data_IF_674450556504
#
_entry.id   IF_674450556504
#
_cell.length_a   1.000
_cell.length_b   1.000
_cell.length_c   1.000
_cell.angle_alpha   90.00
_cell.angle_beta   90.00
_cell.angle_gamma   90.00
#
_symmetry.space_group_name_H-M   'P 1'
#
loop_
_entity.id
_entity.type
_entity.pdbx_description
1 polymer ?
#
# COMPACT_ATOMS: atom_id res chain seq x y z
N UNK A 1 27.89 -0.92 -20.23
CA UNK A 1 27.52 -2.09 -20.02
C UNK A 1 25.75 -1.91 -19.57
N UNK A 2 24.90 -1.88 -20.04
CA UNK A 2 23.53 -1.70 -19.45
C UNK A 2 22.94 -3.03 -18.44
N UNK A 3 22.31 -3.02 -17.13
CA UNK A 3 22.69 -3.82 -16.60
C UNK A 3 20.77 -3.66 -16.53
N UNK A 4 19.89 -5.14 -17.30
CA UNK A 4 18.33 -4.43 -17.47
C UNK A 4 17.88 -5.00 -16.30
N UNK A 5 17.10 -4.23 -15.80
CA UNK A 5 16.25 -4.86 -14.26
C UNK A 5 15.37 -5.96 -14.96
N UNK A 6 15.71 -6.73 -14.50
CA UNK A 6 15.08 -8.16 -14.97
C UNK A 6 14.05 -8.79 -14.38
N UNK A 7 13.50 -7.76 -13.34
CA UNK A 7 12.17 -8.03 -12.76
C UNK A 7 11.29 -6.57 -11.99
N UNK A 8 10.83 -5.96 -13.38
CA UNK A 8 10.05 -4.79 -12.86
C UNK A 8 9.00 -4.96 -11.41
N UNK A 9 8.66 -4.21 -10.75
CA UNK A 9 7.06 -4.22 -9.94
C UNK A 9 6.19 -4.45 -10.54
N UNK A 10 5.03 -5.48 -10.91
CA UNK A 10 4.22 -5.57 -11.27
C UNK A 10 3.18 -5.02 -11.94
N UNK A 11 2.70 -4.09 -11.52
CA UNK A 11 2.28 -2.18 -12.14
C UNK A 11 3.06 -1.12 -12.10
N UNK A 12 4.48 -2.31 -13.14
CA UNK A 12 5.12 -1.15 -13.68
C UNK A 12 5.20 -2.17 -14.95
N UNK A 13 4.80 -1.46 -16.35
CA UNK A 13 4.54 -1.76 -17.80
C UNK A 13 5.51 -1.94 -18.41
N UNK A 14 6.48 -2.88 -18.75
CA UNK A 14 7.86 -2.80 -19.51
C UNK A 14 7.77 -2.03 -20.42
N UNK A 15 7.08 -1.40 -21.03
CA UNK A 15 6.86 0.19 -21.66
C UNK A 15 7.41 1.47 -20.90
N UNK A 16 7.12 1.12 -19.43
CA UNK A 16 7.92 2.05 -18.08
C UNK A 16 9.08 2.69 -18.04
N UNK A 17 9.99 1.16 -18.25
CA UNK A 17 11.21 1.31 -17.96
C UNK A 17 11.72 1.97 -19.10
N UNK A 18 12.48 2.95 -19.06
CA UNK A 18 12.96 3.32 -19.67
C UNK A 18 14.85 2.37 -20.13
N UNK A 19 14.85 1.60 -21.40
CA UNK A 19 15.43 1.17 -21.76
C UNK A 19 15.99 2.11 -23.20
N UNK A 20 16.99 2.83 -22.45
CA UNK A 20 17.61 4.06 -24.15
C UNK A 20 18.62 4.35 -23.14
N UNK A 21 19.64 4.24 -24.99
CA UNK A 21 21.07 4.62 -24.95
C UNK A 21 20.95 6.07 -24.26
N UNK A 22 22.22 6.46 -23.78
CA UNK A 22 22.19 7.78 -22.63
C UNK A 22 21.42 8.77 -23.63
N UNK A 23 20.92 9.31 -23.62
CA UNK A 23 19.68 10.63 -23.81
C UNK A 23 19.36 11.25 -22.40
N UNK A 24 18.89 12.28 -22.81
CA UNK A 24 18.92 13.39 -22.12
C UNK A 24 17.12 12.68 -20.80
N UNK A 25 17.36 12.86 -20.01
CA UNK A 25 15.86 13.02 -18.79
C UNK A 25 14.76 13.41 -19.55
N UNK A 26 13.85 12.60 -20.00
CA UNK A 26 12.92 14.13 -20.30
C UNK A 26 12.08 13.74 -18.94
N UNK A 27 11.49 15.19 -18.84
CA UNK A 27 10.50 15.14 -17.34
C UNK A 27 9.85 15.02 -17.51
N UNK A 28 8.58 14.52 -16.45
CA UNK A 28 7.58 14.01 -16.72
C UNK A 28 6.53 15.38 -16.83
N UNK A 29 6.11 15.69 -17.81
CA UNK A 29 4.82 16.44 -18.34
C UNK A 29 3.17 15.79 -18.55
N UNK A 30 2.63 16.82 -19.38
CA UNK A 30 1.25 16.37 -19.28
C UNK A 30 0.71 15.53 -20.53
N UNK A 31 2.04 16.34 -21.36
CA UNK A 31 2.12 15.56 -23.05
C UNK A 31 3.27 13.98 -22.63
N UNK A 32 3.77 13.97 -21.80
CA UNK A 32 5.01 12.91 -21.91
C UNK A 32 4.34 12.06 -20.27
N UNK A 33 3.13 11.48 -19.70
CA UNK A 33 2.70 11.06 -18.17
C UNK A 33 2.98 9.73 -18.46
N UNK A 34 4.03 9.66 -17.06
CA UNK A 34 4.11 8.66 -16.26
C UNK A 34 3.01 7.57 -16.62
N UNK A 35 3.05 6.47 -17.02
CA UNK A 35 2.22 5.51 -17.61
C UNK A 35 1.35 4.99 -15.84
N UNK A 36 1.55 5.88 -14.80
CA UNK A 36 0.74 5.08 -13.57
C UNK A 36 -1.09 5.71 -13.67
N UNK A 37 -1.54 4.59 -13.54
CA UNK A 37 -3.06 3.70 -13.89
C UNK A 37 -3.61 4.34 -12.36
N UNK A 38 -2.63 5.04 -11.57
CA UNK A 38 -3.35 5.37 -10.07
C UNK A 38 -2.69 6.44 -9.68
N UNK A 39 -3.35 7.39 -8.97
CA UNK A 39 -2.55 8.28 -8.10
C UNK A 39 -1.61 7.73 -6.53
N UNK A 40 -0.64 8.69 -6.74
CA UNK A 40 -0.33 8.23 -5.02
C UNK A 40 -1.32 8.17 -4.09
N UNK A 41 -1.42 7.90 -2.40
CA UNK A 41 -2.18 7.82 -1.74
C UNK A 41 -2.37 9.55 -1.50
N UNK A 42 -3.23 10.00 -1.64
CA UNK A 42 -3.36 11.53 -1.56
C UNK A 42 -3.69 12.02 -0.08
N UNK A 43 -3.67 10.80 0.83
CA UNK A 43 -3.90 11.32 2.54
C UNK A 43 -4.01 10.14 3.40
N UNK A 44 -4.03 10.16 4.74
CA UNK A 44 -3.69 9.15 5.59
C UNK A 44 -5.29 9.49 6.52
N UNK A 45 -5.82 8.08 6.72
CA UNK A 45 -6.62 8.86 8.00
C UNK A 45 -6.41 7.72 9.24
N UNK A 46 -6.37 8.13 10.73
CA UNK A 46 -6.02 7.39 11.63
C UNK A 46 -7.12 6.63 12.22
N UNK A 47 -6.97 5.32 12.00
CA UNK A 47 -8.09 4.11 12.34
C UNK A 47 -8.34 3.99 13.92
N UNK A 48 -9.18 3.87 14.58
CA UNK A 48 -9.61 3.37 15.78
C UNK A 48 -9.46 1.80 15.84
N UNK A 49 -9.15 0.58 16.55
CA UNK A 49 -9.49 -0.08 16.79
C UNK A 49 -10.99 -0.59 17.37
N UNK A 50 -11.99 -1.42 17.08
CA UNK A 50 -13.50 -1.67 17.36
C UNK A 50 -14.12 -0.66 16.65
N UNK A 51 -13.49 0.66 16.10
CA UNK A 51 -14.69 1.60 15.85
C UNK A 51 -14.69 1.07 13.99
N UNK A 52 -15.67 1.17 13.37
CA UNK A 52 -16.14 1.57 11.62
C UNK A 52 -15.44 2.54 11.08
N UNK A 53 -14.94 2.19 10.03
CA UNK A 53 -14.26 3.70 9.23
C UNK A 53 -14.71 3.48 7.65
N UNK A 54 -14.44 4.73 6.82
CA UNK A 54 -14.30 4.26 5.43
C UNK A 54 -13.72 3.91 4.66
N UNK A 55 -14.00 2.66 3.96
CA UNK A 55 -12.94 1.98 3.14
C UNK A 55 -11.98 3.45 2.12
N UNK A 56 -10.50 3.03 2.75
CA UNK A 56 -9.13 3.28 1.78
C UNK A 56 -9.00 2.60 0.70
N UNK A 57 -8.15 3.23 -0.06
CA UNK A 57 -7.33 1.81 -1.21
C UNK A 57 -6.33 1.35 -0.48
N UNK A 58 -5.81 1.90 0.81
CA UNK A 58 -5.35 0.82 1.76
C UNK A 58 -4.94 0.92 3.10
N UNK A 59 -4.24 0.03 3.90
CA UNK A 59 -3.96 0.03 5.09
C UNK A 59 -2.92 0.13 5.30
N UNK A 60 -2.16 1.41 5.96
CA UNK A 60 -1.14 1.29 6.77
C UNK A 60 -1.19 0.99 7.89
N UNK A 61 -0.02 -0.08 8.52
CA UNK A 61 0.17 -0.73 9.91
C UNK A 61 1.61 0.28 10.19
N UNK A 62 1.57 0.39 11.40
CA UNK A 62 3.15 1.17 12.00
C UNK A 62 3.17 0.27 13.20
N UNK A 63 4.08 -0.86 13.18
CA UNK A 63 3.58 -1.72 14.15
C UNK A 63 5.08 -1.68 15.36
N UNK A 64 5.15 -1.84 16.20
CA UNK A 64 5.85 -1.58 17.71
C UNK A 64 6.56 -2.45 17.88
N UNK A 65 6.22 -4.06 17.86
CA UNK A 65 6.77 -5.59 17.61
C UNK A 65 5.65 -6.36 16.80
N UNK A 66 5.78 -7.80 16.96
CA UNK A 66 5.42 -8.66 16.10
C UNK A 66 4.23 -9.16 16.93
N UNK A 67 3.31 -9.07 15.85
CA UNK A 67 1.84 -10.01 16.39
C UNK A 67 0.98 -10.32 14.79
N UNK A 68 -0.47 -10.40 15.27
CA UNK A 68 -1.06 -11.18 14.62
C UNK A 68 -2.09 -9.54 14.48
N UNK A 69 -2.06 -9.20 13.15
CA UNK A 69 -3.54 -8.45 12.74
C UNK A 69 -5.15 -8.88 12.26
N UNK A 70 -6.36 -8.44 12.64
CA UNK A 70 -7.44 -8.29 11.80
C UNK A 70 -7.77 -7.48 11.18
N UNK A 71 -8.08 -7.89 9.91
CA UNK A 71 -8.85 -6.94 9.18
C UNK A 71 -10.45 -7.38 8.53
N UNK A 72 -11.53 -6.78 9.18
CA UNK A 72 -12.55 -6.85 8.76
C UNK A 72 -13.42 -5.86 6.75
N UNK A 73 -13.86 -6.84 6.32
CA UNK A 73 -14.44 -5.98 5.30
C UNK A 73 -15.80 -5.84 5.00
N UNK A 74 -16.38 -5.11 4.28
CA UNK A 74 -17.77 -4.79 4.01
C UNK A 74 -18.39 -5.89 3.93
N UNK A 75 -17.96 -7.00 3.24
CA UNK A 75 -18.90 -8.36 3.34
C UNK A 75 -19.04 -9.06 4.54
N UNK A 76 -18.50 -8.15 5.40
CA UNK A 76 -18.23 -8.96 7.03
C UNK A 76 -17.35 -10.49 7.01
N UNK A 77 -16.77 -10.39 5.83
CA UNK A 77 -15.65 -11.27 5.98
C UNK A 77 -14.18 -10.55 6.36
N UNK A 78 -13.53 -11.71 7.49
CA UNK A 78 -12.31 -11.83 8.04
C UNK A 78 -10.46 -12.10 7.76
N UNK A 79 -9.64 -11.29 7.64
CA UNK A 79 -8.49 -12.07 7.80
C UNK A 79 -7.38 -11.80 8.76
N UNK A 80 -6.76 -12.64 8.58
CA UNK A 80 -5.62 -12.50 10.42
C UNK A 80 -4.34 -12.65 9.87
N UNK A 81 -3.56 -11.79 9.54
CA UNK A 81 -2.25 -11.41 9.45
C UNK A 81 -1.36 -11.47 10.12
N UNK A 82 -0.17 -12.13 9.92
CA UNK A 82 1.32 -12.07 11.23
C UNK A 82 1.92 -10.19 10.56
N UNK A 83 2.04 -9.64 11.41
CA UNK A 83 2.80 -8.16 11.41
C UNK A 83 3.96 -8.33 12.01
N UNK A 84 5.19 -7.82 11.42
CA UNK A 84 6.43 -7.54 11.71
C UNK A 84 6.54 -6.19 11.80
N UNK A 85 7.83 -5.51 13.13
CA UNK A 85 7.94 -4.22 13.55
C UNK A 85 8.18 -3.25 12.43
N UNK A 86 7.83 -2.42 12.53
CA UNK A 86 7.95 -1.06 11.11
C UNK A 86 6.82 -0.86 10.34
N UNK A 87 6.61 -0.89 8.76
CA UNK A 87 5.78 -0.20 8.33
C UNK A 87 5.60 -1.28 7.23
N UNK A 88 4.07 -1.73 7.43
CA UNK A 88 3.23 -2.68 6.36
C UNK A 88 2.25 -1.45 5.96
N UNK A 89 2.21 -1.73 4.09
CA UNK A 89 1.25 -1.52 3.66
C UNK A 89 0.32 -2.04 2.58
N UNK A 90 -1.23 -2.57 3.06
CA UNK A 90 -1.59 -3.18 2.44
C UNK A 90 -2.69 -2.55 1.78
N UNK A 91 -3.13 -3.51 -0.21
CA UNK A 91 -4.01 -3.12 -0.59
C UNK A 91 -5.03 -3.42 -0.76
N UNK A 92 -6.11 -3.51 0.92
CA UNK A 92 -6.80 -3.91 1.29
C UNK A 92 -8.10 -2.58 1.60
N UNK A 93 -9.20 -2.98 1.16
CA UNK A 93 -10.36 -2.35 1.16
C UNK A 93 -11.06 -2.87 2.63
N UNK A 94 -10.36 -2.52 3.68
CA UNK A 94 -11.18 -2.53 5.32
C UNK A 94 -12.15 -2.15 5.73
N UNK A 95 -12.31 -1.73 6.67
CA UNK A 95 -13.87 -1.51 7.17
C UNK A 95 -13.38 -1.33 8.53
N UNK A 96 -13.07 -1.52 9.53
CA UNK A 96 -12.63 -2.28 10.51
C UNK A 96 -11.42 -2.80 11.13
N UNK A 97 -10.55 -2.58 12.33
CA UNK A 97 -9.67 -3.51 13.00
C UNK A 97 -10.07 -4.02 14.06
N UNK A 98 -10.91 -4.72 14.18
CA UNK A 98 -11.22 -5.34 15.43
C UNK A 98 -10.13 -5.91 16.44
N UNK A 99 -10.33 -5.64 17.32
CA UNK A 99 -9.52 -6.46 18.66
C UNK A 99 -9.97 -7.93 18.64
N UNK A 100 -10.31 -8.04 18.42
CA UNK A 100 -10.53 -9.75 18.20
C UNK A 100 -9.29 -10.29 17.11
N UNK A 101 -8.35 -11.09 17.71
CA UNK A 101 -7.22 -11.33 16.61
C UNK A 101 -6.47 -10.11 16.62
N UNK A 102 -6.44 -9.18 17.15
CA UNK A 102 -5.34 -8.46 16.63
C UNK A 102 -4.59 -8.25 17.81
N UNK A 103 -3.48 -8.60 18.08
CA UNK A 103 -2.39 -8.32 18.67
C UNK A 103 -0.84 -7.82 18.82
N UNK A 104 -1.08 -7.28 17.64
CA UNK A 104 0.10 -6.32 17.02
C UNK A 104 -0.49 -5.05 18.26
N UNK A 105 0.47 -4.29 18.99
CA UNK A 105 0.47 -3.08 19.32
C UNK A 105 1.15 -2.16 18.10
N UNK A 106 0.29 -1.54 17.49
CA UNK A 106 0.41 -0.15 16.46
C UNK A 106 -0.10 0.63 16.41
N UNK A 107 0.22 1.41 15.68
CA UNK A 107 -0.85 2.40 14.78
C UNK A 107 -1.53 2.52 12.92
N UNK A 108 -2.60 2.44 13.33
CA UNK A 108 -3.41 2.15 12.05
C UNK A 108 -3.65 3.23 11.32
N UNK A 109 -3.68 3.42 9.74
CA UNK A 109 -4.02 4.37 8.86
C UNK A 109 -4.61 3.69 7.74
N UNK A 110 -6.21 4.46 7.08
CA UNK A 110 -6.50 4.14 5.97
C UNK A 110 -6.07 5.38 5.06
N UNK A 111 -5.88 4.40 3.64
CA UNK A 111 -4.76 5.67 2.61
C UNK A 111 -5.75 5.51 1.62
N UNK A 112 -6.12 7.09 1.21
CA UNK A 112 -7.13 7.63 -0.14
C UNK A 112 -6.29 8.15 -1.35
#
# INVERSE_FOLDING_TARGET
>A
MSYPILAPAGYVPQSAIAFSEDSDAVGVAVDTPLPVSEPSFRGARAISVDSPFAAGRGVAIVADATGELTLRFADESTIVLPVSPGLTILPFAAVEIPSSGTTVPANFWALD
#
